data_IF_303495617539
#
_entry.id   IF_303495617539
#
_cell.length_a   1.000
_cell.length_b   1.000
_cell.length_c   1.000
_cell.angle_alpha   90.00
_cell.angle_beta   90.00
_cell.angle_gamma   90.00
#
_symmetry.space_group_name_H-M   'P 1'
#
loop_
_entity.id
_entity.type
_entity.pdbx_description
1 polymer ?
#
# COMPACT_ATOMS: atom_id res chain seq x y z
N UNK A 1 23.59 3.79 -4.00
CA UNK A 1 22.17 4.78 -3.00
C UNK A 1 21.41 3.59 -3.26
N UNK A 2 21.07 3.00 -2.05
CA UNK A 2 19.34 2.37 -2.19
C UNK A 2 18.30 2.87 -2.98
N UNK A 3 17.51 2.47 -3.71
CA UNK A 3 16.06 2.84 -4.36
C UNK A 3 14.97 2.06 -3.51
N UNK A 4 14.12 3.38 -3.45
CA UNK A 4 12.35 2.33 -3.49
C UNK A 4 11.37 3.44 -4.20
N UNK A 5 10.43 2.44 -4.17
CA UNK A 5 8.78 3.10 -5.08
C UNK A 5 7.99 3.44 -4.09
N UNK A 6 7.15 4.73 -3.87
CA UNK A 6 6.15 4.16 -3.25
C UNK A 6 4.80 4.21 -4.00
N UNK A 7 4.18 3.39 -4.10
CA UNK A 7 2.75 3.47 -4.46
C UNK A 7 1.75 3.73 -3.62
N UNK A 8 0.82 4.99 -3.81
CA UNK A 8 0.02 5.06 -2.89
C UNK A 8 -0.84 6.49 -3.29
N UNK A 9 -1.58 7.20 -2.24
CA UNK A 9 -2.05 8.16 -2.19
C UNK A 9 -1.62 9.41 -2.14
N UNK A 10 -1.81 10.54 -2.49
CA UNK A 10 -0.80 11.36 -2.30
C UNK A 10 -1.69 12.53 -1.17
N UNK A 11 -0.50 12.86 0.04
CA UNK A 11 -1.24 13.79 0.90
C UNK A 11 -0.82 15.28 1.08
N UNK A 12 -2.13 15.88 0.86
CA UNK A 12 -1.38 17.61 0.69
C UNK A 12 -1.11 18.26 1.48
N UNK A 13 -1.04 17.56 2.98
CA UNK A 13 -0.85 18.31 4.14
C UNK A 13 0.59 17.65 4.49
N UNK A 14 0.30 16.63 3.63
CA UNK A 14 2.04 16.21 4.03
C UNK A 14 2.43 15.16 5.10
N UNK A 15 1.80 14.20 6.11
CA UNK A 15 1.61 13.76 6.88
C UNK A 15 1.64 12.28 6.96
N UNK A 16 0.66 11.83 5.32
CA UNK A 16 0.78 10.64 5.19
C UNK A 16 0.84 10.14 3.69
N UNK A 17 0.90 9.21 3.51
CA UNK A 17 0.73 8.77 1.70
C UNK A 17 2.12 8.82 1.14
N UNK A 18 2.57 8.86 -0.13
CA UNK A 18 3.87 9.12 -0.50
C UNK A 18 4.58 10.32 0.35
N UNK A 19 3.92 11.62 0.30
CA UNK A 19 4.40 12.49 1.31
C UNK A 19 5.34 12.29 1.85
N UNK A 20 4.40 11.37 3.05
CA UNK A 20 5.40 10.73 4.63
C UNK A 20 6.18 9.53 4.04
N UNK A 21 6.18 8.71 3.36
CA UNK A 21 6.95 7.76 2.66
C UNK A 21 8.55 8.63 2.09
N UNK A 22 8.07 9.50 1.07
CA UNK A 22 9.47 10.22 0.60
C UNK A 22 10.26 10.64 1.74
N UNK A 23 9.80 11.11 2.99
CA UNK A 23 10.53 12.16 3.92
C UNK A 23 11.41 10.84 4.71
N UNK A 24 10.52 9.97 4.89
CA UNK A 24 10.78 8.80 6.06
C UNK A 24 12.10 8.26 4.43
N UNK A 25 11.89 7.66 3.59
CA UNK A 25 12.87 7.11 3.08
C UNK A 25 14.53 7.89 2.50
N UNK A 26 14.13 9.24 2.59
CA UNK A 26 15.13 10.04 2.46
C UNK A 26 16.03 9.90 3.98
N UNK A 27 15.09 10.10 4.98
CA UNK A 27 15.92 10.59 6.25
C UNK A 27 16.27 9.03 6.50
N UNK A 28 16.29 7.95 5.92
CA UNK A 28 17.29 6.50 5.75
C UNK A 28 17.88 6.76 4.93
N UNK A 29 17.99 7.73 3.80
CA UNK A 29 19.34 7.77 2.50
C UNK A 29 19.27 6.86 1.91
N UNK A 30 17.65 6.71 1.60
CA UNK A 30 17.12 6.40 0.17
C UNK A 30 16.83 6.86 -0.42
N UNK A 31 17.08 6.88 -1.75
CA UNK A 31 15.99 7.41 -2.66
C UNK A 31 15.07 6.91 -3.00
N UNK A 32 13.85 8.03 -2.97
CA UNK A 32 12.62 7.90 -2.74
C UNK A 32 12.42 8.08 -4.20
N UNK A 33 11.23 7.00 -4.88
CA UNK A 33 10.17 7.25 -6.37
C UNK A 33 9.33 7.44 -6.52
N UNK A 34 8.14 7.96 -6.68
CA UNK A 34 6.70 7.44 -6.38
C UNK A 34 6.05 7.30 -7.76
N UNK A 35 4.57 6.79 -7.42
CA UNK A 35 3.73 6.39 -8.60
C UNK A 35 2.40 6.30 -7.85
N UNK A 36 1.58 7.82 -8.28
CA UNK A 36 0.52 8.22 -7.66
C UNK A 36 -0.92 7.15 -7.78
N UNK A 37 -1.98 6.75 -6.78
CA UNK A 37 -2.57 6.33 -7.14
C UNK A 37 -3.93 7.21 -6.50
N UNK A 38 -3.88 8.31 -5.77
CA UNK A 38 -4.97 8.84 -6.06
C UNK A 38 -3.99 10.71 -5.60
N UNK A 39 -5.06 11.54 -5.81
CA UNK A 39 -4.57 13.14 -5.29
C UNK A 39 -5.43 13.58 -3.93
N UNK A 40 -5.17 13.80 -3.05
CA UNK A 40 -6.24 14.11 -1.91
C UNK A 40 -6.20 15.66 -1.62
N UNK A 41 -7.67 16.33 -1.30
CA UNK A 41 -7.21 17.57 -0.84
C UNK A 41 -7.45 17.58 0.41
N UNK A 42 -6.42 16.62 0.94
CA UNK A 42 -6.76 16.39 3.05
C UNK A 42 -5.61 17.58 3.54
N UNK A 43 -6.36 17.81 4.93
CA UNK A 43 -5.55 18.02 5.94
C UNK A 43 -5.53 17.17 7.14
N UNK A 44 -5.18 17.94 8.39
CA UNK A 44 -4.62 16.92 9.82
C UNK A 44 -6.24 16.99 10.30
N UNK A 45 -7.33 17.46 9.44
CA UNK A 45 -8.62 17.21 10.00
C UNK A 45 -9.82 16.46 9.27
N UNK A 46 -9.16 16.06 8.10
CA UNK A 46 -9.99 15.10 7.38
C UNK A 46 -9.26 15.28 5.60
N UNK A 47 -10.46 14.12 5.37
CA UNK A 47 -10.30 14.31 3.40
C UNK A 47 -11.48 14.67 2.84
N UNK A 48 -11.34 15.73 1.91
CA UNK A 48 -12.57 16.47 1.42
C UNK A 48 -12.94 16.65 -0.03
N UNK A 49 -11.65 16.03 -0.67
CA UNK A 49 -12.02 15.44 -1.92
C UNK A 49 -10.79 14.12 -2.69
N UNK A 50 -11.04 13.48 -2.99
CA UNK A 50 -10.39 12.38 -3.95
C UNK A 50 -10.18 12.08 -5.63
N UNK A 51 -8.99 12.70 -6.36
CA UNK A 51 -9.14 11.79 -7.38
C UNK A 51 -8.22 11.20 -7.60
N UNK A 52 -8.78 10.18 -7.81
CA UNK A 52 -7.76 8.89 -8.37
C UNK A 52 -6.65 8.87 -9.68
N UNK A 53 -6.17 8.33 -9.72
CA UNK A 53 -5.39 8.11 -11.11
C UNK A 53 -5.93 7.00 -11.79
N UNK A 54 -5.78 6.97 -13.08
CA UNK A 54 -6.30 5.79 -14.00
C UNK A 54 -5.58 4.91 -14.02
N UNK A 55 -6.30 3.17 -13.91
CA UNK A 55 -5.06 2.64 -13.92
C UNK A 55 -4.38 2.58 -14.89
N UNK A 56 -4.67 3.05 -16.44
CA UNK A 56 -3.51 3.16 -17.48
C UNK A 56 -2.19 4.63 -17.26
N UNK A 57 -2.75 5.33 -16.72
CA UNK A 57 -1.88 6.33 -16.11
C UNK A 57 -0.71 5.93 -15.13
N UNK A 58 -1.06 5.08 -13.91
CA UNK A 58 -0.78 4.47 -12.54
C UNK A 58 0.22 3.31 -13.39
N UNK A 59 -0.14 2.76 -14.32
CA UNK A 59 0.53 1.47 -15.32
C UNK A 59 2.03 2.41 -15.63
N UNK A 60 1.61 3.41 -16.00
CA UNK A 60 2.54 4.73 -17.23
C UNK A 60 3.76 4.84 -15.91
N UNK A 61 3.26 5.80 -14.87
CA UNK A 61 4.30 5.91 -13.60
C UNK A 61 5.01 4.78 -13.59
N UNK A 62 4.35 3.73 -13.50
CA UNK A 62 5.35 2.49 -12.82
C UNK A 62 6.53 1.99 -14.04
N UNK A 63 5.98 2.35 -14.94
CA UNK A 63 6.83 1.74 -16.02
C UNK A 63 7.59 2.59 -16.01
N UNK A 64 7.50 3.74 -16.48
CA UNK A 64 8.20 4.97 -16.61
C UNK A 64 9.56 4.77 -15.55
N UNK A 65 8.92 4.44 -13.99
CA UNK A 65 10.18 4.29 -13.48
C UNK A 65 11.09 2.93 -13.33
N UNK A 66 10.23 2.00 -13.52
CA UNK A 66 11.39 0.44 -13.83
C UNK A 66 12.11 0.79 -14.68
N UNK A 67 11.39 1.45 -15.88
CA UNK A 67 12.17 0.96 -17.41
C UNK A 67 14.40 1.86 -17.35
N UNK A 68 13.43 2.75 -16.23
CA UNK A 68 14.94 4.16 -15.81
C UNK A 68 15.43 3.45 -14.50
N UNK A 69 15.67 4.02 -13.28
CA UNK A 69 15.56 3.77 -12.05
C UNK A 69 14.99 2.76 -11.09
N UNK A 70 15.31 1.34 -11.73
CA UNK A 70 14.87 0.19 -10.91
C UNK A 70 14.98 0.67 -9.72
N UNK A 71 13.64 0.16 -8.67
CA UNK A 71 13.77 0.13 -7.13
C UNK A 71 14.58 -1.32 -7.10
N UNK A 72 14.77 -0.95 -5.99
CA UNK A 72 15.31 -2.32 -4.67
C UNK A 72 14.68 -2.64 -4.37
N UNK A 73 13.28 -1.62 -4.08
CA UNK A 73 12.15 -2.18 -2.91
C UNK A 73 11.27 -0.75 -3.56
N UNK A 74 9.26 -1.99 -3.15
CA UNK A 74 8.80 -1.35 -2.80
C UNK A 74 7.98 -1.28 -2.41
N UNK A 75 6.91 -0.06 -1.71
CA UNK A 75 5.97 0.15 -0.60
C UNK A 75 4.66 0.07 -1.24
N UNK A 76 4.04 -0.66 -0.90
CA UNK A 76 2.47 -0.09 -1.48
C UNK A 76 1.39 0.51 -0.19
N UNK A 77 1.09 1.56 -0.77
CA UNK A 77 0.43 2.12 0.50
C UNK A 77 -1.58 2.08 0.30
N UNK A 78 -1.83 2.99 0.26
CA UNK A 78 -3.07 3.09 0.31
C UNK A 78 -3.97 2.99 -1.69
N UNK A 79 -4.64 2.13 -1.84
CA UNK A 79 -5.22 1.93 -3.34
C UNK A 79 -6.93 1.76 -3.26
N UNK A 80 -7.75 2.38 -3.83
CA UNK A 80 -9.08 2.57 -3.41
C UNK A 80 -9.92 1.66 -4.46
N UNK A 81 -9.64 0.96 -5.71
CA UNK A 81 -10.06 0.71 -6.17
C UNK A 81 -9.50 -0.67 -6.80
N UNK A 82 -10.09 -1.65 -7.40
CA UNK A 82 -10.15 -2.83 -8.32
C UNK A 82 -9.18 -2.57 -8.69
N UNK A 83 -9.36 -2.25 -10.25
CA UNK A 83 -8.43 -1.82 -11.48
C UNK A 83 -7.17 -1.52 -11.16
N UNK A 84 -7.30 -0.05 -10.07
CA UNK A 84 -5.74 0.20 -9.73
C UNK A 84 -4.62 -1.26 -9.45
N UNK A 85 -5.72 -2.09 -8.18
CA UNK A 85 -5.08 -3.17 -7.41
C UNK A 85 -4.22 -4.19 -8.74
N UNK A 86 -5.18 -4.50 -9.61
CA UNK A 86 -4.84 -5.08 -10.46
C UNK A 86 -3.83 -4.64 -11.42
N UNK A 87 -3.54 -3.40 -11.29
CA UNK A 87 -2.88 -2.81 -12.42
C UNK A 87 -1.40 -2.51 -11.80
N UNK A 88 -1.47 -2.54 -10.48
CA UNK A 88 -0.28 -2.47 -9.89
C UNK A 88 0.18 -4.09 -9.59
N UNK A 89 -0.42 -4.90 -9.29
CA UNK A 89 0.29 -6.12 -9.36
C UNK A 89 0.57 -6.75 -10.87
N UNK A 90 -0.45 -6.45 -12.07
CA UNK A 90 0.29 -6.82 -13.01
C UNK A 90 1.61 -6.08 -13.45
N UNK A 91 2.04 -5.25 -13.29
CA UNK A 91 3.17 -4.79 -13.20
C UNK A 91 4.50 -5.06 -12.56
N UNK A 92 4.07 -5.29 -11.29
CA UNK A 92 4.86 -5.81 -10.20
C UNK A 92 5.15 -6.90 -10.98
N UNK A 93 4.42 -7.68 -11.39
CA UNK A 93 4.87 -9.54 -11.56
C UNK A 93 5.38 -9.29 -13.38
N UNK A 94 4.97 -8.41 -14.03
CA UNK A 94 5.51 -8.08 -15.18
C UNK A 94 7.28 -7.34 -15.22
N UNK A 95 7.22 -6.65 -14.18
CA UNK A 95 8.71 -6.49 -13.19
C UNK A 95 9.63 -7.07 -12.56
N UNK A 96 8.78 -8.46 -12.27
CA UNK A 96 9.86 -8.91 -11.30
C UNK A 96 9.82 -8.14 -9.99
N UNK A 97 8.65 -7.45 -9.65
CA UNK A 97 9.35 -6.74 -8.35
C UNK A 97 9.70 -7.73 -7.53
N UNK A 98 11.15 -6.88 -6.00
CA UNK A 98 11.38 -8.02 -5.13
C UNK A 98 11.01 -6.91 -3.65
N UNK A 99 11.22 -7.53 -2.86
CA UNK A 99 11.43 -6.87 -1.47
C UNK A 99 10.03 -5.62 -1.24
N UNK A 100 9.06 -6.35 -1.58
CA UNK A 100 7.53 -5.46 -1.75
C UNK A 100 6.77 -5.64 -0.06
N UNK A 101 7.08 -4.36 0.47
CA UNK A 101 5.86 -4.35 1.69
C UNK A 101 4.69 -3.44 1.02
N UNK A 102 3.50 -4.10 1.47
CA UNK A 102 1.96 -3.72 1.78
C UNK A 102 1.34 -3.16 3.09
N UNK A 103 1.10 -1.86 2.82
CA UNK A 103 0.32 -1.24 3.98
C UNK A 103 -1.09 -1.53 3.50
N UNK A 104 -2.28 -2.27 4.08
CA UNK A 104 -2.99 -2.66 3.20
C UNK A 104 -3.95 -1.60 3.50
N UNK A 105 -4.38 -0.25 3.80
CA UNK A 105 -4.52 0.78 4.43
C UNK A 105 -6.27 1.12 3.84
N UNK A 106 -7.26 0.08 4.79
CA UNK A 106 -8.28 -0.06 4.57
C UNK A 106 -9.36 1.25 5.35
N UNK A 107 -8.90 1.91 6.31
CA UNK A 107 -9.54 2.68 6.79
C UNK A 107 -8.82 3.88 7.23
N UNK A 108 -9.18 5.45 7.11
CA UNK A 108 -8.20 6.70 7.33
C UNK A 108 -8.64 6.91 8.46
N UNK A 109 -7.40 7.38 9.60
CA UNK A 109 -7.54 7.81 11.04
C UNK A 109 -8.78 8.51 11.38
N UNK A 110 -9.44 9.33 10.22
CA UNK A 110 -10.70 9.85 10.90
C UNK A 110 -12.09 8.85 10.70
N UNK A 111 -11.91 7.28 10.48
CA UNK A 111 -12.84 6.30 10.64
C UNK A 111 -13.22 6.27 8.90
N UNK A 112 -13.39 7.47 8.27
CA UNK A 112 -13.99 7.03 6.64
C UNK A 112 -13.00 5.41 6.14
N UNK A 113 -13.78 5.10 5.87
CA UNK A 113 -13.64 3.78 4.34
C UNK A 113 -12.76 4.12 3.42
N UNK A 114 -11.71 4.00 2.92
CA UNK A 114 -11.27 3.95 2.01
C UNK A 114 -10.83 3.27 0.79
N UNK A 115 -11.32 2.03 0.74
CA UNK A 115 -11.40 0.97 -0.11
C UNK A 115 -12.38 0.90 -0.45
N UNK A 116 -12.74 0.38 -1.40
CA UNK A 116 -14.41 -0.69 -1.93
C UNK A 116 -14.03 -1.95 -0.98
N UNK A 117 -15.66 -2.73 -1.15
CA UNK A 117 -15.38 -3.93 -0.54
C UNK A 117 -14.89 -5.03 -1.84
N UNK A 118 -15.39 -5.19 -3.24
CA UNK A 118 -13.97 -5.06 -3.99
C UNK A 118 -13.38 -5.41 -4.18
N UNK A 119 -12.66 -3.99 -3.87
CA UNK A 119 -11.24 -3.86 -4.12
C UNK A 119 -10.09 -4.73 -2.77
N UNK A 120 -11.21 -4.56 -2.03
CA UNK A 120 -10.44 -5.62 -0.34
C UNK A 120 -9.86 -7.23 -0.97
N UNK A 121 -11.29 -7.46 -1.55
CA UNK A 121 -11.10 -8.66 -2.30
C UNK A 121 -10.11 -8.93 -3.50
N UNK A 122 -9.77 -8.23 -4.23
CA UNK A 122 -8.66 -8.49 -5.26
C UNK A 122 -7.16 -7.78 -4.65
N UNK A 123 -7.19 -7.03 -3.62
CA UNK A 123 -6.10 -7.06 -2.58
C UNK A 123 -6.08 -8.07 -2.20
N UNK A 124 -6.55 -8.95 -1.39
CA UNK A 124 -6.52 -10.39 -0.75
C UNK A 124 -5.86 -11.10 -1.84
N UNK A 125 -6.78 -11.19 -3.19
CA UNK A 125 -6.24 -12.14 -3.98
C UNK A 125 -5.22 -11.77 -4.67
N UNK A 126 -4.94 -10.64 -5.27
CA UNK A 126 -3.50 -10.29 -6.05
C UNK A 126 -2.32 -9.73 -5.79
N UNK A 127 -2.51 -8.74 -4.66
CA UNK A 127 -1.57 -8.25 -3.93
C UNK A 127 -0.62 -8.88 -2.65
N UNK A 128 -1.78 -9.10 -1.48
CA UNK A 128 -0.93 -9.63 -0.30
C UNK A 128 -0.27 -11.08 -0.61
N UNK A 129 -0.35 -11.83 -1.47
CA UNK A 129 0.73 -13.54 -1.77
C UNK A 129 1.21 -12.26 -2.75
N UNK A 130 1.82 -11.37 -3.34
CA UNK A 130 3.41 -10.69 -3.41
C UNK A 130 3.77 -10.25 -2.58
N UNK A 131 3.23 -9.80 -2.09
CA UNK A 131 4.24 -8.93 -0.29
C UNK A 131 5.23 -9.98 0.47
N UNK A 132 6.51 -9.24 0.34
CA UNK A 132 7.71 -9.77 1.34
C UNK A 132 7.25 -9.71 3.36
N UNK A 133 6.66 -8.64 3.26
CA UNK A 133 5.91 -7.88 4.66
C UNK A 133 4.82 -7.55 4.54
N UNK A 134 4.03 -7.73 5.51
CA UNK A 134 2.61 -7.02 5.45
C UNK A 134 2.60 -6.02 6.75
N UNK A 135 2.27 -4.68 7.12
CA UNK A 135 2.06 -3.55 8.05
C UNK A 135 0.69 -3.52 8.34
N UNK A 136 -0.68 -4.42 8.35
CA UNK A 136 -1.90 -4.04 9.04
C UNK A 136 -1.78 -3.37 10.22
N UNK A 137 -2.89 -2.72 10.86
CA UNK A 137 -2.61 -2.36 12.41
C UNK A 137 -4.20 -3.55 12.63
N UNK A 138 -4.42 -2.91 13.96
CA UNK A 138 -5.22 -3.93 14.51
C UNK A 138 -6.56 -4.42 13.52
N UNK A 139 -7.48 -3.08 13.65
CA UNK A 139 -8.10 -3.11 12.40
C UNK A 139 -8.47 -4.01 11.22
N UNK A 140 -6.91 -3.40 10.43
CA UNK A 140 -7.03 -4.18 9.40
C UNK A 140 -7.05 -5.75 9.60
N UNK A 141 -6.03 -6.08 10.60
CA UNK A 141 -5.56 -7.71 10.85
C UNK A 141 -6.90 -8.30 10.83
N UNK A 142 -7.70 -7.30 11.72
CA UNK A 142 -9.21 -8.59 12.24
C UNK A 142 -10.22 -8.01 10.69
N UNK A 143 -9.92 -7.68 9.98
CA UNK A 143 -10.53 -7.24 8.37
C UNK A 143 -9.75 -8.40 7.56
N UNK A 144 -8.46 -8.73 7.73
CA UNK A 144 -7.89 -9.83 7.12
C UNK A 144 -7.87 -11.06 7.65
N UNK A 145 -8.63 -11.40 8.50
CA UNK A 145 -8.34 -12.91 9.36
C UNK A 145 -9.81 -12.96 9.78
N UNK A 146 -11.08 -11.83 9.75
CA UNK A 146 -11.96 -12.08 10.57
C UNK A 146 -12.06 -12.32 12.08
N UNK A 147 -10.64 -12.65 12.58
CA UNK A 147 -10.94 -12.51 14.18
C UNK A 147 -10.85 -11.36 15.05
N UNK A 148 -11.22 -11.68 16.13
CA UNK A 148 -11.32 -10.37 17.12
C UNK A 148 -10.09 -10.32 17.94
N UNK A 149 -9.08 -9.27 18.10
CA UNK A 149 -7.81 -8.90 18.40
C UNK A 149 -8.09 -8.04 19.45
N UNK A 150 -8.32 -8.84 21.06
CA UNK A 150 -8.12 -7.69 22.10
C UNK A 150 -6.79 -7.68 22.58
N UNK A 151 -5.95 -8.59 22.75
CA UNK A 151 -4.70 -9.22 23.36
C UNK A 151 -3.78 -9.21 22.64
N UNK A 152 -2.31 -8.92 23.21
CA UNK A 152 -0.87 -9.29 22.27
C UNK A 152 -0.82 -11.23 21.93
N UNK A 153 -1.66 -11.69 22.91
CA UNK A 153 -1.84 -13.41 22.05
C UNK A 153 -2.35 -12.98 20.80
N UNK A 154 -3.42 -12.49 20.58
CA UNK A 154 -4.52 -12.69 19.52
C UNK A 154 -3.63 -11.52 18.45
N UNK A 155 -2.90 -10.76 18.72
CA UNK A 155 -2.06 -10.18 17.61
C UNK A 155 -0.99 -11.35 16.74
N UNK A 156 -0.61 -11.66 17.88
CA UNK A 156 0.24 -13.30 17.56
C UNK A 156 -0.44 -14.13 16.53
N UNK A 157 -1.61 -14.66 17.40
CA UNK A 157 -2.76 -15.64 16.33
C UNK A 157 -2.61 -14.95 14.73
N UNK A 158 -3.45 -13.98 14.91
CA UNK A 158 -3.65 -13.21 13.79
C UNK A 158 -2.54 -13.22 12.70
N UNK A 159 -1.35 -12.99 12.90
CA UNK A 159 0.07 -12.48 12.76
C UNK A 159 0.50 -14.19 11.73
N UNK A 160 0.27 -15.02 12.92
CA UNK A 160 0.60 -16.28 11.76
C UNK A 160 -0.93 -16.78 11.44
N UNK A 161 -2.00 -16.39 11.45
CA UNK A 161 -3.21 -16.54 9.95
C UNK A 161 -2.99 -15.82 8.87
N UNK A 162 -2.24 -14.93 9.20
CA UNK A 162 -2.22 -14.38 7.99
C UNK A 162 -0.60 -14.72 7.37
N UNK A 163 0.16 -15.01 7.87
CA UNK A 163 1.26 -15.77 7.09
C UNK A 163 1.57 -17.32 6.52
N UNK A 164 0.05 -17.84 7.46
CA UNK A 164 -0.40 -18.95 6.72
C UNK A 164 -1.19 -18.92 5.72
N UNK A 165 -2.29 -17.41 5.33
CA UNK A 165 -2.77 -17.65 4.11
C UNK A 165 -2.28 -16.79 2.98
N UNK A 166 -0.86 -16.07 3.27
CA UNK A 166 -0.34 -15.19 2.40
C UNK A 166 1.33 -15.35 2.10
N UNK A 167 1.81 -16.08 3.41
CA UNK A 167 3.03 -16.29 2.93
C UNK A 167 4.21 -15.10 3.34
N UNK A 168 3.46 -14.01 4.11
CA UNK A 168 4.45 -13.25 4.30
C UNK A 168 5.07 -12.60 5.89
N UNK A 169 5.72 -12.20 5.76
CA UNK A 169 6.35 -11.52 6.99
C UNK A 169 4.93 -10.64 7.72
N UNK A 170 5.02 -10.40 9.03
CA UNK A 170 4.11 -9.48 9.82
C UNK A 170 4.33 -8.50 10.57
#
# INVERSE_FOLDING_TARGET
MKTALTIAGSDSSGGAGIQADIKTMLANGVYAMSAITALTAQNTTGVTAILNATPEFLGQEIDSIFTDIRPDAVKIGMVSEAPLIEMIAGKLREYHAQNIVVDPVMVATSGARLISADAIDTLKKQLLPMADILTPNIPEAMELTGQTIASEQDMEIAARTIFDRYGCAI
#
